data_IF_617547096169
#
_entry.id   IF_617547096169
#
_cell.length_a   1.000
_cell.length_b   1.000
_cell.length_c   1.000
_cell.angle_alpha   90.00
_cell.angle_beta   90.00
_cell.angle_gamma   90.00
#
_symmetry.space_group_name_H-M   'P 1'
#
loop_
_entity.id
_entity.type
_entity.pdbx_description
1 polymer ?
#
# COMPACT_ATOMS: atom_id res chain seq x y z
N UNK A 1 0.04 8.05 -1.05
CA UNK A 1 1.17 6.79 -0.68
C UNK A 1 1.97 7.08 0.45
N UNK A 2 1.66 6.16 1.95
CA UNK A 2 3.25 6.67 3.14
C UNK A 2 4.34 6.20 2.70
N UNK A 3 5.57 6.52 3.85
CA UNK A 3 6.32 5.98 3.45
C UNK A 3 7.25 5.38 4.76
N UNK A 4 7.26 3.97 5.15
CA UNK A 4 8.02 3.75 6.05
C UNK A 4 9.42 3.37 6.04
N UNK A 5 10.44 3.54 6.44
CA UNK A 5 11.61 3.42 6.76
C UNK A 5 11.42 2.19 8.02
N UNK A 6 12.19 0.87 7.42
CA UNK A 6 12.36 -0.14 8.29
C UNK A 6 14.13 -0.73 8.08
N UNK A 7 14.78 -0.02 9.37
CA UNK A 7 16.28 -0.44 9.41
C UNK A 7 16.88 -0.75 10.48
N UNK A 8 17.86 -1.55 10.73
CA UNK A 8 18.71 -2.25 11.30
C UNK A 8 19.22 -1.17 12.16
N UNK A 9 20.07 -0.36 11.14
CA UNK A 9 20.72 0.91 11.68
C UNK A 9 20.18 1.74 13.02
N UNK A 10 20.93 2.43 13.78
CA UNK A 10 21.00 3.63 15.06
C UNK A 10 20.19 4.35 14.52
N UNK A 11 19.47 4.84 15.64
CA UNK A 11 18.43 5.92 14.75
C UNK A 11 18.50 7.24 14.26
N UNK A 12 20.39 7.77 14.86
CA UNK A 12 20.42 8.99 14.45
C UNK A 12 21.21 9.00 12.75
N UNK A 13 21.75 7.75 12.50
CA UNK A 13 21.85 7.25 11.31
C UNK A 13 20.62 7.47 10.31
N UNK A 14 19.70 7.39 11.04
CA UNK A 14 18.46 6.36 10.06
C UNK A 14 17.65 7.82 10.30
N UNK A 15 17.25 8.42 11.25
CA UNK A 15 16.65 9.88 11.19
C UNK A 15 18.15 11.38 9.82
N UNK A 16 18.88 10.49 10.09
CA UNK A 16 19.81 11.87 9.07
C UNK A 16 19.61 11.52 7.57
N UNK A 17 19.27 9.95 7.47
CA UNK A 17 19.14 9.45 6.41
C UNK A 17 17.54 10.10 5.69
N UNK A 18 16.82 10.04 6.36
CA UNK A 18 15.17 10.19 6.34
C UNK A 18 15.39 12.02 6.14
N UNK A 19 16.23 12.65 6.90
CA UNK A 19 16.47 14.52 6.48
C UNK A 19 17.15 14.11 5.10
N UNK A 20 18.25 13.43 4.80
CA UNK A 20 18.58 13.80 3.66
C UNK A 20 17.81 13.26 2.38
N UNK A 21 16.80 12.91 2.54
CA UNK A 21 15.55 12.05 1.70
C UNK A 21 14.68 12.63 1.78
N UNK A 22 14.42 14.01 2.55
CA UNK A 22 13.34 14.75 2.85
C UNK A 22 12.25 13.96 2.65
N UNK A 23 11.83 12.79 3.48
CA UNK A 23 10.92 12.78 4.39
C UNK A 23 10.90 13.29 5.58
N UNK A 24 11.70 13.25 6.79
CA UNK A 24 11.93 14.09 7.32
C UNK A 24 11.96 15.98 6.80
N UNK A 25 11.36 17.07 7.31
CA UNK A 25 11.38 18.12 6.64
C UNK A 25 12.21 18.96 8.36
N UNK A 26 12.85 19.89 7.91
CA UNK A 26 13.00 20.99 9.51
C UNK A 26 11.69 21.21 9.84
N UNK A 27 10.55 21.60 9.34
CA UNK A 27 9.10 21.50 9.98
C UNK A 27 8.57 20.53 10.60
N UNK A 28 8.97 19.31 10.27
CA UNK A 28 8.17 17.96 10.57
C UNK A 28 8.67 17.89 11.80
N UNK A 29 7.40 17.89 12.80
CA UNK A 29 7.01 17.20 14.49
C UNK A 29 7.57 16.02 14.66
N UNK A 30 8.56 15.97 14.96
CA UNK A 30 9.31 14.75 15.25
C UNK A 30 8.58 14.02 16.46
N UNK A 31 7.76 12.92 16.52
CA UNK A 31 7.10 12.42 17.78
C UNK A 31 8.11 10.98 18.38
N UNK A 32 8.69 10.49 19.09
CA UNK A 32 9.42 9.39 19.38
C UNK A 32 8.76 8.39 20.53
N UNK A 33 9.14 7.39 19.97
CA UNK A 33 8.85 6.36 20.61
C UNK A 33 9.50 4.98 21.03
N UNK A 34 10.81 5.66 21.89
CA UNK A 34 11.95 5.32 22.04
C UNK A 34 11.98 4.61 23.26
N UNK A 35 13.03 3.21 23.78
CA UNK A 35 13.46 2.65 24.99
C UNK A 35 13.77 3.82 26.10
N UNK A 36 14.70 4.98 25.73
CA UNK A 36 14.75 5.81 26.23
C UNK A 36 13.55 6.66 26.84
N UNK A 37 13.12 7.18 26.03
CA UNK A 37 11.66 7.90 26.92
C UNK A 37 11.00 6.81 27.56
N UNK A 38 10.64 5.80 27.24
CA UNK A 38 9.68 4.92 27.66
C UNK A 38 10.59 4.05 29.25
N UNK A 39 11.61 4.57 29.44
CA UNK A 39 12.56 4.43 30.74
C UNK A 39 12.01 5.48 31.28
N UNK A 40 11.96 6.31 30.99
CA UNK A 40 12.06 7.89 31.73
C UNK A 40 9.90 7.62 32.38
N UNK A 41 9.00 7.18 31.33
CA UNK A 41 7.46 6.92 31.82
C UNK A 41 7.19 6.41 30.69
N UNK A 42 6.24 5.82 31.65
CA UNK A 42 5.23 4.49 31.49
C UNK A 42 4.56 4.25 29.61
N UNK A 43 5.07 3.50 29.05
CA UNK A 43 4.41 3.00 27.51
C UNK A 43 3.43 3.63 27.23
N UNK A 44 2.71 3.36 28.21
CA UNK A 44 0.95 3.59 28.61
C UNK A 44 0.74 5.21 28.10
N UNK A 45 1.42 6.13 28.89
CA UNK A 45 1.33 7.14 28.99
C UNK A 45 2.19 8.08 28.03
N UNK A 46 3.01 7.68 27.18
CA UNK A 46 3.68 8.10 26.00
C UNK A 46 2.90 8.20 24.91
N UNK A 47 2.05 6.41 24.61
CA UNK A 47 1.52 6.28 23.73
C UNK A 47 0.02 7.20 23.68
N UNK A 48 -0.47 7.68 25.09
CA UNK A 48 -1.71 8.65 24.98
C UNK A 48 -1.64 10.09 24.63
N UNK A 49 -0.26 10.05 25.28
CA UNK A 49 0.51 11.44 25.02
C UNK A 49 -0.07 12.00 23.27
N UNK A 50 0.88 11.05 22.96
CA UNK A 50 1.30 11.33 21.35
C UNK A 50 -0.25 11.18 20.53
N UNK A 51 -0.94 10.27 21.07
CA UNK A 51 -2.04 10.17 20.37
C UNK A 51 -2.92 11.52 20.44
N UNK A 52 -2.92 12.02 21.74
CA UNK A 52 -3.59 13.12 21.67
C UNK A 52 -3.04 14.20 21.32
N UNK A 53 -1.42 14.57 21.32
CA UNK A 53 -1.16 15.95 20.55
C UNK A 53 -1.70 15.77 19.10
N UNK A 54 -1.76 14.22 18.65
CA UNK A 54 -1.61 13.82 17.04
C UNK A 54 -3.25 14.26 16.64
N UNK A 55 -4.09 14.09 17.55
CA UNK A 55 -5.98 14.03 17.55
C UNK A 55 -6.15 15.20 17.74
N UNK A 56 -5.86 15.79 18.74
CA UNK A 56 -6.04 17.36 18.66
C UNK A 56 -5.77 18.55 17.52
N UNK A 57 -4.27 17.80 16.41
CA UNK A 57 -4.32 18.93 15.89
C UNK A 57 -4.76 18.80 14.72
N UNK A 58 -5.61 17.37 14.51
CA UNK A 58 -6.58 16.56 13.47
C UNK A 58 -8.19 17.26 13.64
N UNK A 59 -8.29 17.87 14.94
CA UNK A 59 -9.52 18.71 15.25
C UNK A 59 -9.36 20.27 14.73
N UNK A 60 -8.56 20.56 14.84
CA UNK A 60 -8.24 22.51 14.13
C UNK A 60 -7.69 22.37 12.74
N UNK A 61 -6.99 21.00 12.35
CA UNK A 61 -7.16 21.62 11.16
C UNK A 61 -7.95 21.36 10.05
N UNK A 62 -9.19 20.51 10.06
CA UNK A 62 -10.19 21.39 9.30
C UNK A 62 -10.83 22.51 9.34
N UNK A 63 -10.29 23.66 9.95
CA UNK A 63 -10.10 24.99 10.26
C UNK A 63 -9.18 25.93 9.70
N UNK A 64 -8.04 25.15 9.73
CA UNK A 64 -6.63 26.34 9.23
C UNK A 64 -5.56 25.45 8.22
N UNK A 65 -5.41 26.19 7.47
CA UNK A 65 -4.36 25.70 6.10
C UNK A 65 -2.80 25.22 6.54
N UNK A 66 -2.65 25.80 8.02
CA UNK A 66 -1.32 25.14 8.18
C UNK A 66 -1.35 24.08 9.00
N UNK A 67 -1.65 22.52 8.13
CA UNK A 67 -0.96 21.29 8.52
C UNK A 67 0.19 21.03 9.38
N UNK A 68 0.86 21.44 10.57
CA UNK A 68 1.45 20.71 11.10
C UNK A 68 2.21 19.08 10.58
N UNK A 69 3.07 19.10 10.12
CA UNK A 69 3.21 17.51 9.65
C UNK A 69 4.16 16.75 10.75
N UNK A 70 4.16 15.75 11.14
CA UNK A 70 4.33 14.83 12.05
C UNK A 70 5.11 13.63 11.93
N UNK A 71 6.33 13.12 12.13
CA UNK A 71 6.99 12.25 11.93
C UNK A 71 6.90 11.21 13.24
N UNK A 72 7.21 9.77 12.84
CA UNK A 72 7.29 8.94 14.19
C UNK A 72 8.59 8.40 13.63
N UNK A 73 9.58 8.40 15.37
CA UNK A 73 10.35 7.46 15.09
C UNK A 73 10.12 6.12 16.20
N UNK A 74 10.27 4.83 15.95
CA UNK A 74 10.29 3.60 17.15
C UNK A 74 11.76 3.10 16.98
N UNK A 75 11.90 2.42 17.82
CA UNK A 75 13.05 1.41 18.16
C UNK A 75 12.54 0.15 18.29
N UNK A 76 12.99 -0.88 17.74
CA UNK A 76 12.49 -2.75 17.94
C UNK A 76 12.35 -2.85 19.02
N UNK A 77 13.12 -2.46 20.13
CA UNK A 77 12.65 -2.46 21.60
C UNK A 77 11.19 -2.20 22.17
N UNK A 78 11.04 -0.84 21.64
CA UNK A 78 9.48 -0.41 21.93
C UNK A 78 8.69 -1.04 21.12
N UNK A 79 8.98 -1.41 19.80
CA UNK A 79 7.72 -1.74 18.95
C UNK A 79 7.50 -3.01 19.29
N UNK A 80 8.13 -4.13 20.07
CA UNK A 80 7.88 -5.32 20.62
C UNK A 80 6.87 -4.77 21.82
N UNK A 81 7.09 -4.23 22.74
CA UNK A 81 6.32 -3.94 23.71
C UNK A 81 4.79 -3.52 23.27
N UNK A 82 4.70 -2.52 22.32
CA UNK A 82 3.62 -2.25 21.69
C UNK A 82 2.51 -3.18 20.93
N UNK A 83 3.28 -4.29 20.05
CA UNK A 83 3.13 -5.54 19.36
C UNK A 83 2.96 -6.48 19.96
N UNK A 84 3.28 -6.94 21.62
CA UNK A 84 3.10 -7.85 22.31
C UNK A 84 1.30 -7.96 22.80
N UNK A 85 1.16 -9.43 22.53
CA UNK A 85 -0.66 -9.47 22.68
C UNK A 85 -0.78 -9.32 24.57
N UNK A 86 -1.54 -7.98 24.77
CA UNK A 86 -1.40 -7.92 26.11
C UNK A 86 -2.95 -8.95 26.66
N UNK A 87 -2.72 -9.59 27.79
CA UNK A 87 -4.01 -10.75 27.81
C UNK A 87 -5.54 -9.39 28.68
N UNK A 88 -5.17 -8.21 29.21
CA UNK A 88 -5.68 -7.02 29.71
C UNK A 88 -7.11 -6.91 28.35
N UNK A 89 -7.76 -8.01 27.48
CA UNK A 89 -8.27 -7.70 26.18
C UNK A 89 -9.80 -6.84 26.77
N UNK A 90 -10.21 -6.20 27.97
CA UNK A 90 -11.32 -5.79 28.59
C UNK A 90 -11.02 -4.72 28.90
N UNK A 91 -10.00 -4.22 29.23
CA UNK A 91 -9.83 -2.67 30.12
C UNK A 91 -9.35 -1.18 29.64
N UNK A 92 -8.04 -1.49 29.00
CA UNK A 92 -7.07 -0.28 28.87
C UNK A 92 -6.42 -0.62 27.17
N UNK A 93 -6.79 0.05 26.55
CA UNK A 93 -6.24 0.68 25.00
C UNK A 93 -5.15 -0.59 24.43
N UNK A 94 -6.09 -1.47 23.53
CA UNK A 94 -5.22 -1.79 22.64
C UNK A 94 -3.72 -1.07 21.93
N UNK A 95 -2.48 -0.95 22.60
CA UNK A 95 -1.79 -0.32 22.10
C UNK A 95 -1.56 -0.30 20.17
N UNK A 96 -1.69 -1.95 20.03
CA UNK A 96 -1.37 -1.53 18.68
C UNK A 96 -2.36 -0.61 17.60
N UNK A 97 -3.79 -0.84 18.24
CA UNK A 97 -4.47 0.27 17.69
C UNK A 97 -4.21 1.77 17.80
N UNK A 98 -3.50 2.32 18.95
CA UNK A 98 -2.91 3.39 19.33
C UNK A 98 -1.95 3.91 18.05
N UNK A 99 -0.82 2.66 18.48
CA UNK A 99 0.59 2.96 17.87
C UNK A 99 0.37 3.00 15.76
N UNK A 100 -0.77 2.49 15.60
CA UNK A 100 -1.80 2.21 14.50
C UNK A 100 -2.40 4.22 13.83
N UNK A 101 -2.94 4.55 14.75
CA UNK A 101 -3.64 5.30 14.87
C UNK A 101 -2.63 6.73 14.47
N UNK A 102 -1.65 6.70 15.87
CA UNK A 102 -0.49 7.64 15.17
C UNK A 102 0.06 7.89 13.94
N UNK A 103 0.80 6.41 13.90
CA UNK A 103 1.48 6.43 12.71
C UNK A 103 0.21 6.90 11.28
N UNK A 104 -0.89 6.40 11.30
CA UNK A 104 -1.76 7.04 10.40
C UNK A 104 -1.86 8.78 10.18
N UNK A 105 -1.39 9.73 11.45
CA UNK A 105 -1.46 10.90 10.97
C UNK A 105 -0.24 11.63 10.90
N UNK A 106 1.06 10.74 11.02
CA UNK A 106 2.36 11.25 10.33
C UNK A 106 2.52 11.06 9.09
N UNK A 107 3.32 11.29 7.98
CA UNK A 107 3.37 11.08 6.77
C UNK A 107 4.50 10.67 6.66
N UNK A 108 5.52 10.46 7.97
CA UNK A 108 6.13 8.84 7.33
C UNK A 108 6.49 8.43 9.02
N UNK A 109 7.15 7.42 8.83
CA UNK A 109 7.46 6.47 9.81
C UNK A 109 8.57 6.21 9.76
N UNK A 110 9.56 5.92 10.61
CA UNK A 110 10.86 5.37 10.65
C UNK A 110 10.93 4.43 11.88
N UNK A 111 11.13 3.20 11.62
CA UNK A 111 11.55 1.90 12.62
C UNK A 111 13.01 1.86 12.64
N UNK A 112 13.81 1.98 13.84
CA UNK A 112 15.27 1.61 14.22
C UNK A 112 15.56 0.45 14.51
N UNK A 113 16.54 0.22 14.20
CA UNK A 113 17.11 -1.16 15.59
C UNK A 113 16.33 -2.56 15.01
N UNK A 114 16.20 -2.56 13.34
CA UNK A 114 15.22 -3.69 13.48
C UNK A 114 15.49 -4.65 13.29
N UNK A 115 14.96 -6.09 13.94
CA UNK A 115 15.21 -7.51 13.07
C UNK A 115 14.39 -7.70 12.11
N UNK A 116 14.87 -8.35 11.47
CA UNK A 116 14.33 -9.04 9.79
C UNK A 116 12.59 -9.72 10.25
N UNK A 117 12.33 -10.14 11.40
CA UNK A 117 11.75 -10.79 11.39
C UNK A 117 10.20 -8.98 12.12
N UNK A 118 10.67 -8.71 12.41
CA UNK A 118 10.06 -7.06 13.66
C UNK A 118 9.90 -6.49 12.37
N UNK A 119 10.33 -6.48 11.13
CA UNK A 119 9.96 -5.91 9.84
C UNK A 119 8.88 -6.55 8.91
N UNK A 120 8.66 -7.49 8.82
CA UNK A 120 7.58 -8.69 8.47
C UNK A 120 6.43 -8.46 9.54
N UNK A 121 6.54 -8.26 10.81
CA UNK A 121 5.38 -8.11 11.62
C UNK A 121 5.08 -6.57 11.68
N UNK A 122 5.63 -5.56 11.57
CA UNK A 122 5.03 -4.27 10.88
C UNK A 122 4.09 -4.45 9.50
N UNK A 123 4.60 -5.34 8.38
CA UNK A 123 3.87 -4.96 7.26
C UNK A 123 2.42 -6.29 7.39
N UNK A 124 2.81 -6.93 8.37
CA UNK A 124 1.35 -8.09 8.33
C UNK A 124 0.87 -6.88 9.88
N UNK A 125 0.75 -6.28 10.17
CA UNK A 125 0.25 -5.52 10.69
C UNK A 125 -0.65 -4.51 10.23
N UNK A 126 0.15 -3.78 9.03
CA UNK A 126 -0.47 -2.48 8.38
C UNK A 126 -1.20 -3.14 7.65
N UNK A 127 -1.01 -4.54 6.69
CA UNK A 127 -2.21 -5.24 6.25
C UNK A 127 -3.08 -5.50 6.85
N UNK A 128 -3.45 -5.95 7.92
CA UNK A 128 -4.11 -6.45 9.01
C UNK A 128 -4.81 -5.49 9.39
N UNK A 129 -4.83 -3.93 9.19
CA UNK A 129 -5.18 -2.72 10.05
C UNK A 129 -6.61 -3.03 9.02
N UNK A 130 -7.55 -1.91 10.09
CA UNK A 130 -8.88 -1.29 9.42
C UNK A 130 -8.93 -1.04 7.69
N UNK A 131 -8.32 -0.36 7.33
CA UNK A 131 -7.99 0.52 6.09
C UNK A 131 -7.59 -0.89 4.91
N UNK A 132 -7.24 -1.74 5.50
CA UNK A 132 -6.73 -3.00 4.15
C UNK A 132 -5.81 -2.67 3.17
N UNK A 133 -4.81 -1.35 3.45
CA UNK A 133 -4.16 -0.98 2.93
C UNK A 133 -3.61 -1.90 1.72
N UNK A 134 -3.00 -1.35 0.71
CA UNK A 134 -2.19 -2.22 -0.68
C UNK A 134 -0.98 -1.95 0.42
N UNK A 135 0.04 -2.95 0.46
CA UNK A 135 1.28 -3.04 1.14
C UNK A 135 2.25 -3.29 -0.23
N UNK A 136 3.20 -2.29 -0.18
CA UNK A 136 4.79 -2.65 -1.27
C UNK A 136 5.73 -2.64 0.02
N UNK A 137 6.46 -3.73 -0.80
CA UNK A 137 7.66 -3.87 0.19
C UNK A 137 8.76 -3.61 -0.79
N UNK A 138 10.05 -3.12 -0.58
CA UNK A 138 11.21 -2.98 -0.88
C UNK A 138 12.64 -2.94 -0.09
N UNK A 139 13.59 -3.82 -0.71
CA UNK A 139 14.54 -4.34 -0.19
C UNK A 139 15.91 -4.76 -1.03
N UNK A 140 17.01 -4.63 -0.55
CA UNK A 140 18.59 -4.78 -1.60
C UNK A 140 19.30 -6.60 -0.38
N UNK A 141 19.10 -6.50 0.73
CA UNK A 141 19.30 -7.78 1.35
C UNK A 141 18.58 -8.82 1.72
N UNK A 142 19.52 -9.80 2.10
CA UNK A 142 18.59 -11.19 3.02
C UNK A 142 18.06 -10.67 4.23
N UNK A 143 17.67 -9.62 4.99
CA UNK A 143 17.31 -8.95 6.05
C UNK A 143 15.66 -8.53 5.65
N UNK A 144 15.77 -8.35 4.08
CA UNK A 144 14.18 -7.74 4.00
C UNK A 144 13.86 -9.09 3.29
N UNK A 145 14.20 -9.88 3.05
CA UNK A 145 13.10 -10.75 2.09
C UNK A 145 12.34 -11.69 3.26
N UNK A 146 11.99 -11.62 4.85
CA UNK A 146 10.57 -11.65 5.13
C UNK A 146 9.29 -10.61 5.16
N UNK A 147 10.33 -9.69 4.79
CA UNK A 147 9.45 -7.99 4.93
C UNK A 147 8.83 -8.05 3.36
N UNK A 148 9.76 -8.37 2.29
CA UNK A 148 9.27 -8.62 0.84
C UNK A 148 8.25 -9.66 0.72
N UNK A 149 8.41 -10.47 1.72
CA UNK A 149 7.10 -11.96 1.27
C UNK A 149 5.76 -11.82 1.80
N UNK A 150 5.90 -10.84 2.78
CA UNK A 150 4.95 -10.37 3.68
C UNK A 150 4.37 -9.51 3.46
N UNK A 151 4.29 -8.85 2.30
CA UNK A 151 3.90 -7.54 1.43
C UNK A 151 2.86 -8.25 0.59
N UNK A 152 1.84 -7.16 0.19
CA UNK A 152 1.37 -7.37 -1.10
C UNK A 152 1.77 -7.54 -2.85
N UNK A 153 2.80 -6.47 -2.75
CA UNK A 153 3.82 -6.71 -3.60
C UNK A 153 5.30 -6.30 -3.14
N UNK A 154 6.17 -7.17 -3.24
CA UNK A 154 7.29 -7.47 -3.08
C UNK A 154 8.50 -6.88 -4.35
N UNK A 155 9.29 -5.59 -3.26
CA UNK A 155 10.52 -5.30 -5.03
C UNK A 155 11.81 -5.77 -4.52
N UNK A 156 12.79 -5.78 -5.17
CA UNK A 156 13.93 -6.35 -4.90
C UNK A 156 15.02 -5.25 -5.56
N UNK A 157 15.93 -4.87 -4.58
CA UNK A 157 16.80 -4.00 -5.46
C UNK A 157 18.09 -4.85 -5.66
N UNK A 158 18.40 -4.63 -7.05
CA UNK A 158 19.90 -6.05 -7.59
C UNK A 158 20.81 -5.17 -7.34
N UNK A 159 21.61 -5.56 -5.72
CA UNK A 159 22.46 -5.64 -5.08
C UNK A 159 24.04 -6.06 -5.77
N UNK A 160 24.92 -5.70 -5.45
CA UNK A 160 26.18 -6.12 -6.06
C UNK A 160 26.52 -7.29 -4.82
N UNK A 161 26.37 -7.10 -3.65
CA UNK A 161 26.20 -8.50 -2.76
C UNK A 161 25.65 -9.33 -2.02
N UNK A 162 24.32 -9.24 -3.27
CA UNK A 162 24.06 -10.55 -3.15
C UNK A 162 22.39 -9.95 -4.04
N UNK A 163 21.53 -11.32 -4.19
CA UNK A 163 20.84 -10.82 -5.29
C UNK A 163 18.96 -11.99 -4.21
N UNK A 164 19.35 -11.79 -2.86
CA UNK A 164 18.28 -12.72 -2.26
C UNK A 164 16.99 -11.86 -2.04
N UNK A 165 16.45 -10.97 -1.92
CA UNK A 165 15.74 -9.64 -2.07
C UNK A 165 15.44 -10.17 -3.88
N UNK A 166 16.00 -9.37 -4.86
CA UNK A 166 15.65 -9.49 -6.02
C UNK A 166 14.99 -11.24 -6.74
N UNK A 167 15.72 -12.42 -5.86
CA UNK A 167 14.68 -13.59 -6.15
C UNK A 167 13.75 -13.79 -5.39
N UNK A 168 13.32 -13.48 -4.64
CA UNK A 168 12.13 -13.49 -3.54
C UNK A 168 11.07 -12.15 -3.73
N UNK A 169 10.85 -11.48 -4.58
CA UNK A 169 10.57 -10.55 -5.39
C UNK A 169 9.71 -10.36 -6.12
N UNK A 170 8.64 -10.10 -6.33
CA UNK A 170 7.68 -10.35 -7.43
C UNK A 170 8.14 -9.48 -8.89
N UNK A 171 9.21 -8.35 -8.54
CA UNK A 171 9.89 -7.72 -9.40
C UNK A 171 10.97 -7.32 -8.96
N UNK A 172 11.60 -6.92 -9.72
CA UNK A 172 13.40 -6.84 -9.53
C UNK A 172 13.63 -6.00 -9.99
N UNK A 173 14.71 -4.56 -9.30
CA UNK A 173 14.71 -2.89 -10.24
C UNK A 173 16.16 -2.78 -9.66
N UNK A 174 17.06 -2.59 -10.90
CA UNK A 174 18.73 -1.98 -10.72
C UNK A 174 19.13 -1.07 -9.44
N UNK A 175 18.30 0.03 -9.55
CA UNK A 175 18.20 1.27 -8.80
C UNK A 175 16.93 1.81 -7.95
N UNK A 176 16.67 2.19 -6.64
CA UNK A 176 15.52 2.81 -6.06
C UNK A 176 15.06 3.49 -7.06
N UNK A 177 15.61 4.68 -7.59
CA UNK A 177 15.45 5.90 -8.79
C UNK A 177 14.33 5.23 -10.09
N UNK A 178 14.35 4.03 -10.14
CA UNK A 178 13.26 3.35 -10.67
C UNK A 178 12.04 3.08 -10.48
N UNK A 179 11.95 2.88 -9.22
CA UNK A 179 10.79 3.01 -8.84
C UNK A 179 9.47 3.63 -8.98
N UNK A 180 9.78 4.46 -8.82
CA UNK A 180 9.43 5.80 -9.28
C UNK A 180 8.86 6.24 -10.38
N UNK A 181 9.10 5.46 -12.36
CA UNK A 181 8.79 5.08 -13.25
C UNK A 181 7.71 4.15 -12.85
N UNK A 182 7.94 2.97 -12.26
CA UNK A 182 7.21 1.08 -12.02
C UNK A 182 5.86 1.78 -11.33
N UNK A 183 5.77 2.62 -10.10
CA UNK A 183 4.70 2.81 -9.34
C UNK A 183 3.76 3.81 -10.29
N UNK A 184 4.41 5.53 -10.90
CA UNK A 184 3.23 6.42 -11.14
C UNK A 184 3.05 5.80 -12.74
N UNK A 185 4.01 5.47 -13.56
CA UNK A 185 4.03 5.13 -15.13
C UNK A 185 3.00 3.47 -15.02
N UNK A 186 3.94 2.82 -14.71
CA UNK A 186 3.69 1.09 -15.45
C UNK A 186 2.23 0.27 -13.95
N UNK A 187 2.80 1.29 -13.04
CA UNK A 187 1.40 1.26 -11.80
C UNK A 187 0.00 1.18 -12.47
N UNK A 188 0.11 2.57 -12.79
CA UNK A 188 -1.13 3.06 -12.99
C UNK A 188 -2.29 2.59 -14.66
N UNK A 189 -0.82 2.73 -15.40
CA UNK A 189 -1.20 1.98 -16.66
C UNK A 189 -1.93 0.65 -16.73
N UNK A 190 -1.56 -0.08 -15.96
CA UNK A 190 -1.83 -1.88 -15.47
C UNK A 190 -2.96 -1.36 -15.28
N UNK A 191 -2.94 -1.19 -14.07
CA UNK A 191 -4.74 -0.54 -13.19
C UNK A 191 -5.30 -0.44 -14.17
N UNK A 192 -5.74 0.76 -14.72
CA UNK A 192 -6.17 1.06 -15.73
C UNK A 192 -6.91 0.14 -16.84
N UNK A 193 -6.21 -0.31 -17.64
CA UNK A 193 -5.85 -1.52 -18.49
C UNK A 193 -6.84 -2.82 -18.08
N UNK A 194 -6.56 -3.25 -16.95
CA UNK A 194 -7.14 -4.35 -16.09
C UNK A 194 -8.70 -4.00 -15.84
N UNK A 195 -8.76 -2.67 -15.00
CA UNK A 195 -10.54 -2.14 -14.45
C UNK A 195 -10.77 -2.14 -15.79
N UNK A 196 -10.78 -1.10 -17.43
CA UNK A 196 -11.79 -0.73 -18.05
C UNK A 196 -11.75 -2.25 -19.42
N UNK A 197 -10.89 -3.45 -19.05
CA UNK A 197 -10.98 -4.99 -19.51
C UNK A 197 -11.65 -5.41 -18.81
N UNK A 198 -12.11 -5.41 -17.19
CA UNK A 198 -12.55 -6.38 -16.50
C UNK A 198 -13.90 -5.41 -16.62
N UNK A 199 -14.09 -4.09 -17.04
CA UNK A 199 -15.42 -3.54 -17.29
C UNK A 199 -15.91 -3.79 -18.62
N UNK A 200 -15.47 -3.44 -19.52
CA UNK A 200 -15.91 -4.27 -20.61
C UNK A 200 -16.20 -5.29 -21.00
N UNK A 201 -15.60 -6.38 -20.21
CA UNK A 201 -15.82 -7.44 -20.47
C UNK A 201 -17.53 -8.32 -19.84
N UNK A 202 -17.68 -7.45 -18.53
CA UNK A 202 -18.92 -7.31 -17.78
C UNK A 202 -20.00 -6.89 -19.13
N UNK A 203 -19.61 -5.72 -19.34
CA UNK A 203 -20.63 -4.75 -20.15
C UNK A 203 -21.32 -5.68 -21.55
N UNK A 204 -20.22 -6.10 -22.56
CA UNK A 204 -20.43 -6.73 -23.77
C UNK A 204 -21.35 -8.12 -23.07
N UNK A 205 -21.33 -8.74 -22.72
CA UNK A 205 -21.94 -10.13 -22.10
C UNK A 205 -23.29 -9.63 -21.24
N UNK A 206 -23.12 -9.08 -21.07
CA UNK A 206 -24.78 -7.90 -20.59
C UNK A 206 -25.72 -7.72 -21.38
N UNK A 207 -25.13 -7.05 -22.24
CA UNK A 207 -25.37 -6.37 -23.65
C UNK A 207 -25.53 -7.43 -24.53
N UNK A 208 -24.73 -8.34 -24.72
CA UNK A 208 -24.92 -9.71 -25.42
C UNK A 208 -26.45 -11.02 -25.12
N UNK A 209 -26.43 -10.74 -23.67
CA UNK A 209 -27.72 -12.32 -22.74
C UNK A 209 -28.65 -11.04 -22.61
N UNK A 210 -28.81 -10.11 -22.60
CA UNK A 210 -30.04 -9.39 -21.95
C UNK A 210 -31.53 -9.31 -22.90
N UNK A 211 -30.89 -8.88 -24.45
CA UNK A 211 -32.30 -9.47 -25.39
C UNK A 211 -32.52 -11.13 -25.45
N UNK A 212 -32.10 -12.15 -25.23
CA UNK A 212 -32.47 -12.97 -24.29
C UNK A 212 -33.00 -13.40 -23.27
N UNK A 213 -32.69 -12.53 -22.36
CA UNK A 213 -33.57 -12.82 -21.47
C UNK A 213 -34.86 -12.40 -21.57
N UNK A 214 -34.84 -11.05 -22.15
CA UNK A 214 -36.14 -10.19 -22.65
C UNK A 214 -36.57 -11.58 -23.55
N UNK A 215 -36.41 -12.54 -24.13
CA UNK A 215 -36.97 -12.80 -25.38
C UNK A 215 -38.07 -14.17 -24.45
N UNK A 216 -37.43 -14.65 -23.56
CA UNK A 216 -38.26 -15.39 -22.71
C UNK A 216 -39.51 -15.17 -22.13
N UNK A 217 -39.99 -13.91 -21.98
CA UNK A 217 -41.28 -13.36 -21.52
C UNK A 217 -42.34 -13.66 -22.70
N UNK A 218 -41.45 -13.35 -23.91
CA UNK A 218 -42.55 -13.57 -24.98
C UNK A 218 -42.88 -15.34 -25.78
N UNK A 219 -41.93 -16.03 -25.11
CA UNK A 219 -41.83 -17.31 -24.71
C UNK A 219 -42.45 -18.13 -23.57
N UNK A 220 -43.02 -17.12 -23.20
CA UNK A 220 -43.18 -18.08 -21.49
C UNK A 220 -42.36 -19.02 -21.03
N UNK A 221 -41.02 -18.14 -20.66
CA UNK A 221 -40.07 -19.41 -20.25
C UNK A 221 -39.62 -20.59 -20.69
N UNK A 222 -40.27 -21.07 -21.79
CA UNK A 222 -40.00 -22.62 -22.61
C UNK A 222 -38.47 -22.78 -22.58
N UNK A 223 -37.49 -21.86 -22.28
CA UNK A 223 -35.90 -21.13 -22.37
C UNK A 223 -35.81 -21.37 -24.05
N UNK A 224 -37.00 -21.21 -24.95
CA UNK A 224 -36.09 -21.30 -26.53
C UNK A 224 -35.00 -20.04 -26.58
N UNK A 225 -33.96 -20.38 -27.02
CA UNK A 225 -32.78 -19.38 -27.40
C UNK A 225 -33.45 -18.60 -27.96
N UNK A 226 -32.98 -17.48 -27.99
CA UNK A 226 -33.08 -16.47 -29.47
C UNK A 226 -32.23 -16.03 -30.78
N UNK A 227 -30.55 -16.54 -30.15
CA UNK A 227 -29.80 -16.55 -30.80
C UNK A 227 -29.48 -18.17 -31.61
N UNK A 228 -28.71 -18.75 -32.58
CA UNK A 228 -28.59 -19.37 -32.77
C UNK A 228 -27.03 -20.37 -31.86
N UNK A 229 -27.20 -21.16 -31.82
CA UNK A 229 -25.79 -22.03 -31.40
C UNK A 229 -24.74 -21.57 -31.37
N UNK A 230 -24.78 -21.18 -32.93
CA UNK A 230 -22.99 -20.32 -32.80
C UNK A 230 -22.97 -19.21 -32.73
N UNK A 231 -23.59 -18.30 -32.91
CA UNK A 231 -23.38 -17.46 -31.92
C UNK A 231 -23.16 -17.18 -31.02
N UNK A 232 -23.74 -18.02 -29.97
CA UNK A 232 -23.56 -18.18 -28.47
C UNK A 232 -22.06 -18.59 -28.38
N UNK A 233 -21.57 -19.24 -28.75
CA UNK A 233 -19.89 -20.09 -28.83
C UNK A 233 -19.15 -18.68 -29.23
N UNK A 234 -19.56 -18.31 -30.54
CA UNK A 234 -18.29 -17.53 -31.48
C UNK A 234 -18.48 -15.96 -30.61
N UNK A 235 -19.38 -15.41 -30.13
CA UNK A 235 -19.21 -14.04 -29.46
C UNK A 235 -18.14 -13.93 -28.50
N UNK A 236 -17.83 -14.26 -27.35
CA UNK A 236 -17.23 -13.86 -26.74
C UNK A 236 -15.86 -14.78 -27.34
N UNK A 237 -15.45 -16.05 -27.94
CA UNK A 237 -14.17 -16.30 -28.71
C UNK A 237 -13.39 -15.23 -29.72
N UNK A 238 -14.61 -15.21 -30.46
CA UNK A 238 -13.91 -14.40 -31.78
C UNK A 238 -14.22 -13.34 -32.17
N UNK A 239 -15.51 -12.95 -32.02
CA UNK A 239 -16.62 -11.49 -31.98
C UNK A 239 -15.63 -10.51 -31.79
N UNK A 240 -15.81 -10.98 -30.09
CA UNK A 240 -15.45 -9.66 -29.22
C UNK A 240 -14.23 -9.58 -28.58
N UNK A 241 -13.38 -10.59 -28.79
CA UNK A 241 -12.16 -10.95 -27.63
C UNK A 241 -10.94 -10.03 -28.08
N UNK A 242 -10.86 -10.08 -29.30
CA UNK A 242 -10.02 -9.00 -30.10
C UNK A 242 -9.56 -7.78 -29.59
N UNK A 243 -10.59 -6.53 -30.24
CA UNK A 243 -10.64 -5.34 -29.62
C UNK A 243 -10.28 -4.98 -28.68
N UNK A 244 -10.87 -5.76 -27.53
CA UNK A 244 -10.64 -5.41 -26.05
C UNK A 244 -9.34 -5.86 -25.67
N UNK A 245 -9.02 -7.11 -26.35
CA UNK A 245 -7.29 -7.11 -26.28
C UNK A 245 -6.67 -6.84 -26.57
N UNK A 246 -6.58 -5.89 -27.60
CA UNK A 246 -5.65 -4.78 -28.24
C UNK A 246 -5.86 -3.55 -27.57
N UNK A 247 -7.24 -2.92 -27.18
CA UNK A 247 -7.21 -1.88 -25.87
C UNK A 247 -6.27 -1.90 -25.44
N UNK A 248 -6.89 -3.08 -23.85
CA UNK A 248 -6.04 -3.33 -22.87
C UNK A 248 -4.83 -3.88 -23.01
N UNK A 249 -3.70 -3.89 -23.87
CA UNK A 249 -2.31 -3.76 -24.60
C UNK A 249 -1.68 -2.36 -24.67
N UNK A 250 -2.68 -1.64 -25.37
CA UNK A 250 -2.13 -0.89 -26.05
C UNK A 250 -2.53 0.28 -25.29
N UNK A 251 -3.44 0.53 -24.60
CA UNK A 251 -3.94 1.90 -24.26
C UNK A 251 -3.12 2.61 -23.32
N UNK A 252 -3.14 4.29 -23.09
CA UNK A 252 -2.20 4.90 -23.00
C UNK A 252 -3.42 6.12 -22.83
N UNK A 253 -4.26 6.02 -21.79
CA UNK A 253 -4.61 7.56 -21.59
C UNK A 253 -4.52 8.77 -21.19
N UNK A 254 -3.11 8.60 -20.85
CA UNK A 254 -2.00 10.14 -20.45
C UNK A 254 -0.86 9.70 -20.93
N UNK A 255 0.03 10.71 -21.23
CA UNK A 255 1.63 10.21 -21.11
C UNK A 255 2.37 9.91 -20.26
N UNK A 256 3.48 9.29 -20.82
CA UNK A 256 4.29 8.88 -19.68
C UNK A 256 4.93 9.87 -19.04
N UNK A 257 5.49 11.15 -19.87
CA UNK A 257 6.14 12.12 -18.89
C UNK A 257 5.44 12.67 -17.92
N UNK A 258 3.84 13.03 -18.40
CA UNK A 258 2.75 13.42 -17.31
C UNK A 258 2.93 12.82 -16.23
N UNK A 259 2.50 11.54 -16.56
CA UNK A 259 2.03 10.53 -14.86
C UNK A 259 3.59 10.46 -14.21
N UNK A 260 4.80 10.88 -15.00
CA UNK A 260 6.05 11.08 -14.32
C UNK A 260 6.28 12.17 -13.65
N UNK A 261 5.74 12.74 -14.03
CA UNK A 261 6.13 14.55 -13.70
C UNK A 261 5.01 14.86 -12.57
N UNK A 262 4.12 14.17 -12.42
CA UNK A 262 2.44 14.73 -11.87
C UNK A 262 2.32 13.43 -10.83
N UNK A 263 2.90 13.38 -9.62
CA UNK A 263 2.32 12.06 -9.00
C UNK A 263 0.86 12.25 -8.14
N UNK A 264 0.25 13.23 -8.49
CA UNK A 264 -1.22 13.66 -7.72
C UNK A 264 -2.13 12.72 -8.48
N UNK A 265 -2.14 12.39 -9.93
CA UNK A 265 -2.66 11.59 -11.21
C UNK A 265 -2.38 9.75 -10.28
N UNK A 266 -2.15 9.70 -9.37
CA UNK A 266 -1.76 8.34 -9.31
C UNK A 266 -2.51 7.87 -7.82
N UNK A 267 -3.24 9.01 -7.39
CA UNK A 267 -4.50 9.21 -6.29
C UNK A 267 -5.47 8.53 -6.42
#
# INVERSE_FOLDING_TARGET
>A
MKVWVLTGDKMETAAATCYASKLFRRSTQILELTKKRTEEQSLHDVLFDLSRTVLRQRSLSRLSVDCQDYGLIIDGATLSAVLKPSPESSGSGNYREIFLEISRNCSAVLCCRMAPLQKAQIVKLIKASKEHPITLAIGDGANDVSMILEAHVGIGIMGKEGRQAARNSDYAIPKFKHLKKMLLVHGHIYYIRIAELVQYFFYKNVCFIFPQFLYQFFCGFSQQPLYDTAYLTLYNISFTSLPILLYSLIEKHVSIETLKSDPALYR
#
